data_IF_216641125969
#
_entry.id   IF_216641125969
#
_cell.length_a   1.000
_cell.length_b   1.000
_cell.length_c   1.000
_cell.angle_alpha   90.00
_cell.angle_beta   90.00
_cell.angle_gamma   90.00
#
_symmetry.space_group_name_H-M   'P 1'
#
loop_
_entity.id
_entity.type
_entity.pdbx_description
1 polymer ?
#
# COMPACT_ATOMS: atom_id res chain seq x y z
N UNK A 1 14.45 -7.69 4.15
CA UNK A 1 14.11 -8.55 4.99
C UNK A 1 13.33 -9.83 4.02
N UNK A 2 14.08 -10.85 4.24
CA UNK A 2 13.93 -12.08 3.59
C UNK A 2 12.51 -12.70 4.02
N UNK A 3 12.26 -13.63 3.00
CA UNK A 3 10.83 -14.38 2.43
C UNK A 3 10.30 -14.95 4.11
N UNK A 4 11.81 -15.59 4.92
CA UNK A 4 11.58 -16.25 5.31
C UNK A 4 11.09 -15.46 7.00
N UNK A 5 12.04 -14.61 6.97
CA UNK A 5 12.09 -13.22 8.45
C UNK A 5 10.18 -12.52 8.05
N UNK A 6 9.77 -12.45 7.14
CA UNK A 6 8.69 -12.21 6.90
C UNK A 6 7.29 -13.25 7.56
N UNK A 7 7.72 -14.58 6.98
CA UNK A 7 7.19 -15.96 7.40
C UNK A 7 6.76 -15.60 8.68
N UNK A 8 8.03 -15.53 9.71
CA UNK A 8 8.49 -15.83 11.17
C UNK A 8 7.13 -14.45 11.66
N UNK A 9 7.49 -13.62 11.27
CA UNK A 9 6.84 -12.18 11.83
C UNK A 9 4.98 -12.71 11.45
N UNK A 10 4.59 -12.86 10.54
CA UNK A 10 3.18 -12.97 10.11
C UNK A 10 2.74 -14.52 11.32
N UNK A 11 3.63 -15.66 11.54
CA UNK A 11 3.45 -16.96 12.83
C UNK A 11 3.15 -16.16 13.87
N UNK A 12 4.15 -15.37 13.82
CA UNK A 12 4.11 -14.82 15.66
C UNK A 12 2.58 -14.07 15.52
N UNK A 13 2.12 -13.03 14.83
CA UNK A 13 0.92 -12.35 14.88
C UNK A 13 -0.11 -13.55 14.37
N UNK A 14 -0.05 -14.57 14.16
CA UNK A 14 -1.12 -15.63 14.17
C UNK A 14 -0.87 -16.11 15.59
N UNK A 15 -0.06 -16.33 16.46
CA UNK A 15 0.53 -16.93 17.46
C UNK A 15 -0.25 -16.12 18.65
N UNK A 16 -0.28 -14.89 18.58
CA UNK A 16 -0.58 -13.81 19.56
C UNK A 16 -1.97 -13.72 19.54
N UNK A 17 -2.90 -13.94 18.27
CA UNK A 17 -4.25 -13.99 18.04
C UNK A 17 -4.75 -15.14 18.59
N UNK A 18 -4.31 -15.96 18.51
CA UNK A 18 -4.94 -17.39 19.09
C UNK A 18 -4.70 -17.64 20.37
N UNK A 19 -3.50 -17.38 21.32
CA UNK A 19 -3.25 -17.19 22.15
C UNK A 19 -3.87 -16.19 23.17
N UNK A 20 -4.24 -14.81 22.84
CA UNK A 20 -4.59 -13.68 23.29
C UNK A 20 -5.47 -13.43 23.32
N UNK A 21 -6.36 -13.05 21.96
CA UNK A 21 -7.48 -12.88 21.69
C UNK A 21 -8.44 -13.59 20.89
N UNK A 22 -8.27 -14.95 20.85
CA UNK A 22 -9.13 -16.27 20.38
C UNK A 22 -10.80 -15.79 20.96
N UNK A 23 -10.52 -15.68 22.47
CA UNK A 23 -12.38 -15.02 23.27
C UNK A 23 -12.26 -13.38 23.32
N UNK A 24 -11.62 -12.69 23.08
CA UNK A 24 -11.67 -11.18 23.09
C UNK A 24 -12.96 -10.84 22.57
N UNK A 25 -13.74 -10.08 24.00
CA UNK A 25 -15.00 -9.65 23.07
C UNK A 25 -14.67 -7.99 22.64
N UNK A 26 -13.55 -7.35 22.67
CA UNK A 26 -13.57 -6.28 22.02
C UNK A 26 -12.71 -6.84 20.44
N UNK A 27 -12.60 -8.10 19.73
CA UNK A 27 -11.50 -8.49 18.92
C UNK A 27 -12.86 -8.32 17.76
N UNK A 28 -12.50 -7.54 16.34
CA UNK A 28 -13.16 -7.03 15.63
C UNK A 28 -13.99 -5.80 16.05
N UNK A 29 -13.77 -5.19 16.52
CA UNK A 29 -14.41 -3.84 17.32
C UNK A 29 -13.99 -2.88 16.00
N UNK A 30 -14.45 -2.10 15.71
CA UNK A 30 -13.79 -1.07 14.72
C UNK A 30 -12.56 -0.21 14.54
N UNK A 31 -12.16 0.50 13.51
CA UNK A 31 -10.74 0.99 13.39
C UNK A 31 -10.30 1.87 14.75
N UNK A 32 -11.28 1.95 15.44
CA UNK A 32 -10.95 2.41 17.03
C UNK A 32 -11.39 2.09 18.25
N UNK A 33 -10.86 0.48 18.00
CA UNK A 33 -11.12 -0.25 18.86
C UNK A 33 -9.75 0.14 20.00
N UNK A 34 -10.36 -0.55 21.46
CA UNK A 34 -9.75 -0.88 22.69
C UNK A 34 -7.96 -1.56 22.00
N UNK A 35 -8.93 -2.43 20.64
CA UNK A 35 -7.36 -2.99 20.39
C UNK A 35 -6.65 -2.42 19.99
N UNK A 36 -6.82 -1.18 18.98
CA UNK A 36 -5.71 -0.24 18.52
C UNK A 36 -5.56 0.53 19.34
N UNK A 37 -6.11 1.36 20.46
CA UNK A 37 -5.55 2.57 20.91
C UNK A 37 -4.70 2.29 22.49
N UNK A 38 -5.39 0.83 23.51
CA UNK A 38 -4.67 0.93 24.83
C UNK A 38 -4.40 -0.44 24.81
N UNK A 39 -4.86 -1.55 23.96
CA UNK A 39 -4.60 -3.00 24.10
C UNK A 39 -2.86 -2.87 23.89
N UNK A 40 -2.37 -3.51 24.94
CA UNK A 40 -0.57 -4.16 25.07
C UNK A 40 -0.75 -4.95 23.58
N UNK A 41 -1.24 -6.05 23.62
CA UNK A 41 -1.19 -6.97 22.78
C UNK A 41 -1.01 -6.64 21.50
N UNK A 42 -2.20 -5.62 21.05
CA UNK A 42 -2.41 -5.01 20.01
C UNK A 42 -1.74 -3.67 19.71
N UNK A 43 -1.14 -3.47 20.70
CA UNK A 43 0.12 -2.44 20.40
C UNK A 43 1.49 -3.29 19.66
N UNK A 44 1.40 -4.34 20.10
CA UNK A 44 2.65 -5.36 20.21
C UNK A 44 2.01 -6.04 18.50
N UNK A 45 1.31 -6.17 18.04
CA UNK A 45 0.44 -6.76 16.73
C UNK A 45 0.85 -5.10 15.79
N UNK A 46 0.62 -4.08 16.31
CA UNK A 46 1.23 -2.99 15.32
C UNK A 46 2.96 -2.49 15.43
N UNK A 47 2.99 -3.16 15.93
CA UNK A 47 5.10 -3.41 16.05
C UNK A 47 5.13 -4.28 15.13
N UNK A 48 4.79 -5.43 15.21
CA UNK A 48 4.75 -6.73 14.32
C UNK A 48 4.45 -5.92 13.16
N UNK A 49 3.47 -5.74 12.76
CA UNK A 49 2.95 -4.87 11.08
C UNK A 49 3.94 -4.35 10.45
N UNK A 50 4.33 -2.77 11.81
CA UNK A 50 5.37 -2.17 11.24
C UNK A 50 6.36 -2.37 10.35
N UNK A 51 7.08 -3.47 11.13
CA UNK A 51 8.06 -4.44 10.64
C UNK A 51 7.85 -5.01 9.54
N UNK A 52 6.88 -5.29 9.14
CA UNK A 52 6.32 -5.99 7.90
C UNK A 52 6.08 -4.31 6.63
N UNK A 53 5.78 -3.71 7.38
CA UNK A 53 5.50 -1.88 6.29
C UNK A 53 6.47 -2.13 5.46
N UNK A 54 8.25 -1.49 6.21
CA UNK A 54 8.81 -0.58 6.24
C UNK A 54 9.43 -1.16 4.61
N UNK A 55 8.85 -2.40 4.10
CA UNK A 55 9.18 -2.38 2.78
C UNK A 55 7.79 -2.32 1.70
N UNK A 56 6.91 -2.57 2.24
CA UNK A 56 5.45 -1.62 0.91
C UNK A 56 6.20 -0.46 0.11
N UNK A 57 6.55 -0.13 -1.10
CA UNK A 57 7.22 1.35 -1.50
C UNK A 57 6.61 2.41 -1.43
N UNK A 58 6.64 3.29 -1.03
CA UNK A 58 5.28 4.67 -0.59
C UNK A 58 4.92 4.65 -1.71
N UNK A 59 4.02 3.74 -2.17
CA UNK A 59 3.06 4.18 -3.72
C UNK A 59 2.29 6.18 -3.03
N UNK A 60 2.84 6.47 -4.06
CA UNK A 60 2.18 8.08 -4.06
C UNK A 60 0.68 7.90 -3.95
N UNK A 61 0.24 8.48 -3.17
CA UNK A 61 -1.79 8.38 -3.48
C UNK A 61 -2.44 9.73 -3.56
N UNK A 62 -3.52 10.45 -4.10
CA UNK A 62 -3.49 11.87 -4.69
C UNK A 62 -3.79 11.89 -6.09
N UNK A 63 -3.37 13.18 -5.96
CA UNK A 63 -3.43 14.06 -7.48
C UNK A 63 -2.17 13.91 -8.19
N UNK A 64 -2.17 14.04 -9.07
CA UNK A 64 -1.05 14.05 -10.39
C UNK A 64 -0.48 14.87 -10.48
N UNK A 65 0.68 15.73 -10.26
CA UNK A 65 1.38 16.61 -10.18
C UNK A 65 1.27 16.95 -12.02
N UNK A 66 1.56 18.36 -12.15
CA UNK A 66 1.66 18.59 -13.78
C UNK A 66 3.52 17.77 -14.45
N UNK A 67 4.59 17.77 -13.50
CA UNK A 67 5.62 17.06 -14.07
C UNK A 67 5.32 15.66 -13.87
N UNK A 68 4.36 15.19 -12.96
CA UNK A 68 4.11 13.74 -13.07
C UNK A 68 3.41 13.19 -14.81
N UNK A 69 2.62 14.40 -14.98
CA UNK A 69 1.60 13.75 -15.83
C UNK A 69 2.46 14.28 -17.69
N UNK A 70 3.43 15.05 -17.43
CA UNK A 70 4.53 15.17 -18.45
C UNK A 70 5.52 14.26 -18.46
N UNK A 71 6.13 13.96 -17.51
CA UNK A 71 6.74 12.45 -17.32
C UNK A 71 6.20 11.31 -18.04
N UNK A 72 5.07 11.07 -17.62
CA UNK A 72 4.53 10.19 -17.89
C UNK A 72 3.95 10.41 -19.30
N UNK A 73 3.12 11.36 -20.07
CA UNK A 73 3.01 11.27 -21.40
C UNK A 73 4.37 10.96 -22.26
N UNK A 74 5.54 12.03 -21.76
CA UNK A 74 6.57 11.79 -22.95
C UNK A 74 7.29 10.63 -22.90
N UNK A 75 6.77 9.17 -22.10
CA UNK A 75 7.76 8.17 -21.47
C UNK A 75 6.83 6.70 -21.46
N UNK A 76 5.49 7.14 -22.35
CA UNK A 76 4.44 6.11 -22.67
C UNK A 76 4.57 5.37 -23.74
N UNK A 77 5.65 5.41 -24.37
CA UNK A 77 6.28 4.71 -26.04
C UNK A 77 7.30 4.21 -25.68
N UNK A 78 7.69 4.11 -24.36
CA UNK A 78 9.68 3.77 -23.94
C UNK A 78 9.61 2.95 -22.97
N UNK A 79 8.85 3.12 -22.11
CA UNK A 79 8.58 2.13 -21.04
C UNK A 79 7.23 1.51 -20.71
N UNK A 80 6.86 0.01 -20.11
CA UNK A 80 5.81 -0.75 -20.16
C UNK A 80 5.11 0.12 -18.71
N UNK A 81 3.97 0.34 -18.44
CA UNK A 81 3.31 0.35 -17.20
C UNK A 81 3.94 -0.21 -16.13
N UNK A 82 4.60 -1.22 -15.52
CA UNK A 82 5.21 -1.34 -14.05
C UNK A 82 6.52 -0.94 -14.64
N UNK A 83 7.39 -0.25 -15.21
CA UNK A 83 8.19 0.32 -15.05
C UNK A 83 8.31 1.98 -15.21
N UNK A 84 6.73 2.40 -15.57
CA UNK A 84 6.46 4.03 -15.16
C UNK A 84 6.05 3.96 -13.81
N UNK A 85 4.99 3.15 -13.32
CA UNK A 85 4.92 2.79 -11.78
C UNK A 85 5.85 2.84 -10.77
N UNK A 86 7.08 1.93 -11.02
CA UNK A 86 8.02 2.04 -10.64
C UNK A 86 8.94 3.08 -10.50
N UNK A 87 9.16 4.03 -11.39
CA UNK A 87 9.71 5.50 -11.53
C UNK A 87 8.80 6.80 -10.87
N UNK A 88 7.60 6.22 -11.06
CA UNK A 88 6.41 7.41 -10.52
C UNK A 88 6.41 7.19 -9.20
N UNK A 89 6.73 5.81 -8.73
CA UNK A 89 6.42 5.63 -7.21
C UNK A 89 4.83 5.28 -6.98
N UNK A 90 4.24 5.34 -8.32
CA UNK A 90 2.83 5.07 -8.25
C UNK A 90 2.06 3.47 -8.39
N UNK A 91 0.93 3.09 -8.04
CA UNK A 91 0.65 1.71 -8.64
C UNK A 91 0.59 1.54 -10.23
N UNK A 92 0.66 0.85 -10.69
CA UNK A 92 0.15 0.22 -12.39
C UNK A 92 -1.34 0.66 -12.21
N UNK A 93 -1.86 0.27 -11.48
CA UNK A 93 -3.62 0.77 -12.21
C UNK A 93 -3.72 2.34 -12.15
N UNK A 94 -3.24 3.00 -11.03
CA UNK A 94 -3.09 4.71 -11.21
C UNK A 94 -2.62 5.11 -12.37
N UNK A 95 -1.41 4.24 -12.94
CA UNK A 95 -0.40 4.92 -13.95
C UNK A 95 -1.77 4.51 -15.30
N UNK A 96 -1.86 2.99 -15.73
CA UNK A 96 -2.91 2.90 -16.93
C UNK A 96 -4.11 3.95 -16.94
N UNK A 97 -4.70 3.90 -15.52
CA UNK A 97 -5.74 4.85 -16.07
C UNK A 97 -5.35 6.41 -15.99
N UNK A 98 -4.58 7.00 -15.57
CA UNK A 98 -3.93 8.13 -15.90
C UNK A 98 -3.65 8.50 -17.65
N UNK A 99 -2.85 7.36 -17.94
CA UNK A 99 -2.56 7.40 -19.43
C UNK A 99 -4.07 7.74 -20.12
N UNK A 100 -5.12 6.29 -19.88
CA UNK A 100 -6.54 6.39 -20.77
C UNK A 100 -6.77 7.85 -20.66
N UNK A 101 -6.70 9.08 -19.71
CA UNK A 101 -7.09 10.38 -18.87
C UNK A 101 -6.66 10.98 -20.34
N UNK A 102 -5.13 11.17 -20.56
CA UNK A 102 -4.08 12.07 -20.90
C UNK A 102 -4.23 11.35 -23.15
N UNK A 103 -5.08 10.50 -23.21
CA UNK A 103 -5.04 9.99 -23.96
C UNK A 103 -6.38 10.51 -24.66
N UNK A 104 -7.74 10.59 -23.63
CA UNK A 104 -8.75 11.31 -24.45
C UNK A 104 -8.76 12.56 -24.23
N UNK A 105 -8.07 13.06 -23.53
CA UNK A 105 -7.49 14.90 -23.41
C UNK A 105 -6.89 15.52 -24.37
N UNK A 106 -6.67 14.09 -24.93
CA UNK A 106 -5.36 14.71 -26.27
C UNK A 106 -6.11 14.29 -28.06
N UNK A 107 -6.94 13.04 -27.68
CA UNK A 107 -7.77 13.40 -28.68
C UNK A 107 -8.96 13.61 -28.73
N UNK A 108 -9.67 14.56 -27.79
CA UNK A 108 -10.78 15.45 -27.97
C UNK A 108 -10.14 16.50 -28.29
N UNK A 109 -9.80 17.43 -29.31
CA UNK A 109 -9.90 18.76 -29.32
C UNK A 109 -10.62 19.49 -28.66
N UNK A 110 -10.28 20.43 -27.73
CA UNK A 110 -10.81 21.86 -27.21
C UNK A 110 -11.69 22.26 -28.65
#
# INVERSE_FOLDING_TARGET
MTREEKKQIRLQILKLLDTQCAGCKERHSSTQSTCVISCPIGKRMQQLSVLLSKESPRIKRGKWTEEEEFYLWQHKDIFDVPELAARLERSELSVYSKLRQLEKKNVLPC
#
